data_IF_463547726365
#
_entry.id   IF_463547726365
#
_cell.length_a   1.000
_cell.length_b   1.000
_cell.length_c   1.000
_cell.angle_alpha   90.00
_cell.angle_beta   90.00
_cell.angle_gamma   90.00
#
_symmetry.space_group_name_H-M   'P 1'
#
loop_
_entity.id
_entity.type
_entity.pdbx_description
1 polymer ?
#
# COMPACT_ATOMS: atom_id res chain seq x y z
N UNK A 1 -4.67 8.22 -27.82
CA UNK A 1 -4.40 7.64 -26.41
C UNK A 1 -3.38 7.89 -25.22
N UNK A 2 -3.32 8.22 -24.35
CA UNK A 2 -2.35 8.50 -23.15
C UNK A 2 -1.52 6.91 -23.42
N UNK A 3 -0.32 7.07 -23.52
CA UNK A 3 0.62 6.21 -23.61
C UNK A 3 1.79 5.68 -22.59
N UNK A 4 1.27 5.25 -21.49
CA UNK A 4 2.42 5.46 -20.17
C UNK A 4 3.25 4.12 -20.30
N UNK A 5 2.88 3.30 -20.82
CA UNK A 5 4.33 2.27 -21.12
C UNK A 5 4.60 1.85 -22.07
N UNK A 6 4.72 3.34 -22.86
CA UNK A 6 5.30 3.41 -24.43
C UNK A 6 6.65 3.24 -24.60
N UNK A 7 7.29 2.44 -25.38
CA UNK A 7 8.85 2.51 -26.08
C UNK A 7 8.71 2.46 -27.28
N UNK A 8 9.57 3.34 -28.09
CA UNK A 8 9.66 3.57 -29.47
C UNK A 8 11.13 2.79 -29.77
N UNK A 9 11.17 1.41 -30.23
CA UNK A 9 11.74 0.13 -29.98
C UNK A 9 13.22 0.62 -31.47
N UNK A 10 12.01 1.23 -32.50
CA UNK A 10 12.36 1.23 -33.85
C UNK A 10 13.06 2.59 -34.01
N UNK A 11 12.63 3.66 -32.74
CA UNK A 11 13.70 4.50 -33.09
C UNK A 11 14.70 4.58 -32.27
N UNK A 12 14.66 3.76 -30.85
CA UNK A 12 15.63 3.94 -29.87
C UNK A 12 17.38 3.03 -30.39
N UNK A 13 16.43 1.64 -31.00
CA UNK A 13 17.75 0.41 -31.49
C UNK A 13 18.29 1.72 -32.94
N UNK A 14 18.06 2.41 -33.35
CA UNK A 14 18.61 2.71 -34.41
C UNK A 14 19.05 4.17 -34.26
N UNK A 15 18.81 4.84 -33.36
CA UNK A 15 19.27 6.44 -33.18
C UNK A 15 20.59 6.08 -31.89
N UNK A 16 21.03 4.84 -31.80
CA UNK A 16 22.01 4.27 -30.92
C UNK A 16 22.21 4.80 -29.34
N UNK A 17 21.12 5.66 -28.71
CA UNK A 17 21.28 6.27 -27.67
C UNK A 17 21.14 5.16 -26.42
N UNK A 18 20.37 4.18 -26.15
CA UNK A 18 20.21 2.73 -25.79
C UNK A 18 20.29 1.58 -26.32
N UNK A 19 21.39 0.50 -26.46
CA UNK A 19 21.76 -0.12 -26.89
C UNK A 19 21.53 -1.03 -26.52
N UNK A 20 21.09 -1.03 -25.09
CA UNK A 20 20.38 -2.28 -23.93
C UNK A 20 19.23 -1.99 -24.27
N UNK A 21 18.40 -1.47 -24.37
CA UNK A 21 17.14 -1.23 -24.57
C UNK A 21 16.19 -2.69 -24.64
N UNK A 22 16.45 -3.45 -25.22
CA UNK A 22 15.98 -5.21 -25.24
C UNK A 22 16.35 -5.90 -24.02
N UNK A 23 17.74 -5.74 -23.90
CA UNK A 23 17.74 -6.23 -22.54
C UNK A 23 17.51 -5.89 -21.33
N UNK A 24 16.52 -4.29 -20.86
CA UNK A 24 15.78 -3.55 -20.00
C UNK A 24 14.36 -4.26 -19.88
N UNK A 25 13.86 -4.55 -21.32
CA UNK A 25 12.32 -4.88 -21.47
C UNK A 25 12.90 -6.60 -20.97
N UNK A 26 13.69 -7.23 -21.27
CA UNK A 26 13.59 -8.36 -20.91
C UNK A 26 13.78 -8.56 -19.25
N UNK A 27 14.53 -7.97 -18.78
CA UNK A 27 14.78 -7.64 -16.91
C UNK A 27 13.56 -7.29 -16.52
N UNK A 28 12.65 -6.08 -16.91
CA UNK A 28 11.83 -5.25 -16.37
C UNK A 28 10.81 -6.72 -16.14
N UNK A 29 10.65 -7.24 -17.54
CA UNK A 29 9.36 -8.71 -17.51
C UNK A 29 9.37 -9.34 -16.16
N UNK A 30 11.22 -9.70 -16.12
CA UNK A 30 11.53 -10.55 -14.98
C UNK A 30 11.11 -10.36 -13.90
N UNK A 31 11.09 -8.89 -13.67
CA UNK A 31 10.67 -8.50 -12.40
C UNK A 31 9.39 -8.05 -11.53
N UNK A 32 8.55 -7.93 -12.74
CA UNK A 32 7.10 -8.11 -12.91
C UNK A 32 6.38 -9.71 -12.29
N UNK A 33 7.13 -10.45 -13.36
CA UNK A 33 6.56 -12.59 -12.89
C UNK A 33 7.00 -11.97 -11.00
N UNK A 34 8.46 -11.65 -10.73
CA UNK A 34 8.91 -12.09 -9.39
C UNK A 34 8.08 -10.82 -8.67
N UNK A 35 7.41 -10.22 -8.90
CA UNK A 35 6.49 -9.19 -7.70
C UNK A 35 4.65 -9.76 -8.03
N UNK A 36 4.29 -10.20 -9.21
CA UNK A 36 3.14 -11.33 -9.38
C UNK A 36 3.57 -12.38 -8.22
N UNK A 37 4.43 -13.06 -8.14
CA UNK A 37 4.26 -14.24 -7.39
C UNK A 37 4.67 -13.42 -5.57
N UNK A 38 4.84 -12.49 -5.78
CA UNK A 38 4.71 -12.13 -4.65
C UNK A 38 3.58 -11.43 -3.82
N UNK A 39 3.09 -10.92 -4.94
CA UNK A 39 1.51 -10.29 -4.69
C UNK A 39 0.93 -11.35 -4.15
N UNK A 40 0.70 -12.49 -5.10
CA UNK A 40 -0.01 -13.51 -4.61
C UNK A 40 0.21 -14.41 -3.10
N UNK A 41 1.71 -13.98 -2.85
CA UNK A 41 2.12 -14.50 -1.52
C UNK A 41 1.33 -13.94 -0.29
N UNK A 42 1.61 -12.67 -0.52
CA UNK A 42 1.09 -11.82 0.18
C UNK A 42 -0.47 -11.43 0.06
N UNK A 43 -1.54 -11.44 -0.79
CA UNK A 43 -2.96 -11.82 -0.46
C UNK A 43 -2.86 -13.23 -0.01
N UNK A 44 -1.98 -13.98 0.30
CA UNK A 44 -2.17 -15.33 1.16
C UNK A 44 -1.96 -14.93 2.51
N UNK A 45 -0.73 -13.90 2.95
CA UNK A 45 -0.49 -13.23 4.29
C UNK A 45 -1.38 -12.76 4.53
N UNK A 46 -1.85 -11.85 3.85
CA UNK A 46 -3.57 -10.95 4.42
C UNK A 46 -4.43 -11.24 5.32
N UNK A 47 -4.97 -12.65 4.56
CA UNK A 47 -5.77 -13.48 5.31
C UNK A 47 -5.58 -14.21 6.21
N UNK A 48 -4.57 -14.47 6.16
CA UNK A 48 -3.96 -15.86 7.11
C UNK A 48 -3.90 -14.63 8.29
N UNK A 49 -2.65 -13.80 8.25
CA UNK A 49 -2.31 -13.02 10.03
C UNK A 49 -3.04 -12.04 10.22
N UNK A 50 -4.38 -12.01 9.77
CA UNK A 50 -5.39 -11.23 10.35
C UNK A 50 -5.59 -10.05 11.54
N UNK A 51 -4.26 -9.28 10.71
CA UNK A 51 -3.96 -7.84 11.65
C UNK A 51 -4.59 -6.86 11.43
N UNK A 52 -5.10 -6.72 10.78
CA UNK A 52 -6.33 -5.63 10.73
C UNK A 52 -7.22 -6.17 10.97
N UNK A 53 -8.99 -4.98 11.17
CA UNK A 53 -10.43 -5.18 10.73
C UNK A 53 -10.49 -5.39 9.48
N UNK A 54 -11.76 -6.44 9.43
CA UNK A 54 -12.27 -6.98 8.30
C UNK A 54 -12.24 -6.07 6.94
N UNK A 55 -13.25 -4.98 7.29
CA UNK A 55 -13.16 -3.42 6.20
C UNK A 55 -11.97 -3.08 5.80
N UNK A 56 -10.91 -2.79 6.49
CA UNK A 56 -9.50 -2.68 5.92
C UNK A 56 -8.85 -3.44 4.88
N UNK A 57 -8.69 -4.78 5.79
CA UNK A 57 -8.15 -6.14 5.05
C UNK A 57 -8.91 -6.66 4.05
N UNK A 58 -10.24 -6.06 3.82
CA UNK A 58 -11.14 -6.16 2.61
C UNK A 58 -10.38 -5.21 1.81
N UNK A 59 -10.21 -3.95 1.96
CA UNK A 59 -10.22 -2.50 0.76
C UNK A 59 -8.47 -3.18 0.50
N UNK A 60 -7.20 -3.43 1.30
CA UNK A 60 -5.92 -3.79 1.16
C UNK A 60 -6.13 -5.02 0.22
N UNK A 61 -6.76 -6.20 0.33
CA UNK A 61 -6.83 -6.97 -0.69
C UNK A 61 -7.42 -6.12 -1.83
N UNK A 62 -8.12 -5.67 -2.35
CA UNK A 62 -8.90 -4.98 -3.49
C UNK A 62 -8.15 -4.54 -4.13
N UNK A 63 -6.95 -4.08 -3.53
CA UNK A 63 -5.91 -3.18 -3.63
C UNK A 63 -4.88 -3.81 -4.47
N UNK A 64 -4.41 -4.76 -3.47
CA UNK A 64 -3.31 -6.15 -4.21
C UNK A 64 -3.91 -7.24 -5.32
N UNK A 65 -4.90 -7.15 -5.19
CA UNK A 65 -5.65 -7.43 -6.69
C UNK A 65 -5.89 -6.79 -7.52
N UNK A 66 -5.85 -5.66 -7.32
CA UNK A 66 -5.66 -4.25 -8.54
C UNK A 66 -4.11 -4.53 -8.93
N UNK A 67 -3.01 -4.28 -8.40
CA UNK A 67 -2.08 -4.69 -8.43
C UNK A 67 -1.33 -5.73 -9.11
N UNK A 68 -2.04 -6.95 -9.02
CA UNK A 68 -1.92 -8.50 -9.45
C UNK A 68 -2.21 -8.35 -10.62
N UNK A 69 -3.69 -7.48 -11.21
CA UNK A 69 -4.30 -7.41 -12.85
C UNK A 69 -3.20 -6.42 -13.07
N UNK A 70 -2.70 -5.22 -12.50
CA UNK A 70 -1.91 -4.25 -13.66
C UNK A 70 -0.28 -5.00 -13.96
N UNK A 71 0.04 -5.94 -13.20
CA UNK A 71 1.17 -6.30 -13.14
C UNK A 71 0.97 -7.60 -14.85
N UNK A 72 -0.27 -8.24 -14.68
CA UNK A 72 -0.66 -9.14 -15.67
C UNK A 72 -0.79 -8.33 -17.03
N UNK A 73 -1.20 -7.13 -17.28
CA UNK A 73 -1.58 -6.33 -18.46
C UNK A 73 -0.21 -5.35 -18.53
N UNK A 74 0.92 -4.89 -17.62
CA UNK A 74 1.97 -4.91 -18.23
C UNK A 74 3.01 -5.77 -18.55
N UNK A 75 3.04 -7.10 -18.06
CA UNK A 75 3.46 -8.67 -18.73
C UNK A 75 3.15 -8.64 -20.43
N UNK A 76 1.36 -8.57 -20.57
CA UNK A 76 1.42 -8.69 -21.63
C UNK A 76 1.78 -7.74 -22.72
N UNK A 77 1.58 -6.54 -22.46
CA UNK A 77 2.48 -5.76 -23.24
C UNK A 77 4.11 -6.13 -23.88
N UNK A 78 4.54 -6.23 -22.79
CA UNK A 78 6.14 -6.71 -22.94
C UNK A 78 6.51 -7.96 -23.86
N UNK A 79 5.30 -9.04 -23.77
CA UNK A 79 5.44 -10.22 -24.23
C UNK A 79 5.17 -9.95 -25.86
N UNK A 80 4.10 -8.91 -25.95
CA UNK A 80 3.52 -8.33 -27.44
C UNK A 80 4.80 -7.43 -27.83
N UNK A 81 5.79 -6.87 -27.06
CA UNK A 81 6.95 -6.55 -28.07
C UNK A 81 7.82 -7.33 -28.07
N UNK A 82 8.17 -8.11 -27.09
CA UNK A 82 9.46 -9.44 -27.05
C UNK A 82 9.05 -10.20 -28.68
N UNK A 83 7.49 -10.29 -28.76
CA UNK A 83 7.35 -11.41 -30.13
C UNK A 83 7.45 -10.49 -31.56
N UNK A 84 7.22 -9.18 -31.03
CA UNK A 84 7.60 -8.77 -32.32
C UNK A 84 5.93 -8.35 -32.89
N UNK A 85 5.17 -8.47 -32.19
CA UNK A 85 3.58 -8.57 -32.87
C UNK A 85 3.01 -6.86 -32.90
N UNK A 86 3.75 -5.86 -32.58
CA UNK A 86 3.57 -4.53 -32.37
C UNK A 86 4.30 -3.98 -33.39
N UNK A 87 3.46 -3.18 -34.57
CA UNK A 87 4.34 -2.23 -34.85
C UNK A 87 4.68 -0.78 -33.77
N UNK A 88 5.58 -0.26 -33.58
CA UNK A 88 6.05 0.76 -33.47
C UNK A 88 5.05 2.23 -33.78
N UNK A 89 4.84 2.12 -35.01
CA UNK A 89 3.83 3.11 -35.70
C UNK A 89 2.48 3.17 -35.47
N UNK A 90 2.17 1.55 -35.34
CA UNK A 90 0.95 1.56 -35.28
C UNK A 90 -0.08 0.78 -34.05
N UNK A 91 0.45 1.28 -32.75
CA UNK A 91 0.14 0.57 -31.76
C UNK A 91 -1.39 0.52 -31.76
N UNK A 92 -1.92 1.56 -32.10
CA UNK A 92 -3.53 1.97 -31.48
C UNK A 92 -4.31 0.73 -32.35
N UNK A 93 -4.05 -0.30 -34.10
CA UNK A 93 -4.40 -1.06 -34.38
C UNK A 93 -4.64 -2.63 -33.48
N UNK A 94 -3.60 -2.64 -32.53
CA UNK A 94 -3.38 -3.69 -31.63
C UNK A 94 -4.48 -4.29 -30.74
N UNK A 95 -5.27 -4.58 -30.45
CA UNK A 95 -6.57 -4.84 -29.35
C UNK A 95 -6.02 -5.61 -28.59
N UNK A 96 -5.08 -6.15 -28.27
CA UNK A 96 -4.64 -6.43 -26.95
C UNK A 96 -3.45 -5.58 -26.49
N UNK A 97 -2.62 -4.85 -26.68
CA UNK A 97 -2.08 -3.46 -26.56
C UNK A 97 -3.02 -2.67 -25.75
N UNK A 98 -3.95 -2.08 -26.52
CA UNK A 98 -5.07 -0.93 -26.39
C UNK A 98 -5.86 -1.42 -24.93
N UNK A 99 -6.33 -3.04 -25.11
CA UNK A 99 -6.77 -3.42 -23.64
C UNK A 99 -6.36 -3.41 -22.67
N UNK A 100 -4.81 -3.96 -23.08
CA UNK A 100 -3.71 -4.34 -21.72
C UNK A 100 -2.79 -2.76 -20.84
N UNK A 101 -2.92 -1.55 -21.82
CA UNK A 101 -3.11 -0.17 -21.46
C UNK A 101 -3.83 0.63 -20.90
N UNK A 102 -4.91 0.01 -21.54
CA UNK A 102 -6.54 0.46 -20.82
C UNK A 102 -6.45 -0.09 -19.07
N UNK A 103 -6.45 -1.34 -19.19
CA UNK A 103 -6.42 -1.96 -17.71
C UNK A 103 -5.73 -1.36 -16.72
N UNK A 104 -4.41 -1.51 -17.58
CA UNK A 104 -2.99 -0.89 -16.41
C UNK A 104 -3.84 0.56 -16.10
N UNK A 105 -4.23 1.69 -16.93
CA UNK A 105 -4.73 2.91 -16.41
C UNK A 105 -5.50 3.00 -15.56
N UNK A 106 -6.88 2.20 -16.09
CA UNK A 106 -7.96 1.70 -14.67
C UNK A 106 -6.74 1.43 -13.22
N UNK A 107 -6.32 0.28 -13.42
CA UNK A 107 -5.46 0.09 -12.10
C UNK A 107 -4.45 1.00 -11.12
N UNK A 108 -3.53 1.65 -12.12
CA UNK A 108 -2.92 2.87 -11.56
C UNK A 108 -3.89 3.73 -10.79
N UNK A 109 -5.17 4.31 -11.59
CA UNK A 109 -5.94 5.10 -10.83
C UNK A 109 -6.55 5.12 -9.68
N UNK A 110 -6.73 3.49 -9.54
CA UNK A 110 -7.43 2.93 -8.47
C UNK A 110 -6.51 2.92 -7.32
N UNK A 111 -5.35 2.56 -7.40
CA UNK A 111 -4.76 2.28 -6.60
C UNK A 111 -4.17 3.66 -6.23
N UNK A 112 -4.05 4.69 -6.83
CA UNK A 112 -3.86 5.96 -6.05
C UNK A 112 -4.93 6.45 -5.45
N UNK A 113 -6.51 6.08 -5.71
CA UNK A 113 -7.72 6.11 -4.91
C UNK A 113 -7.77 5.36 -4.01
N UNK A 114 -6.77 4.13 -3.28
CA UNK A 114 -7.18 3.30 -2.16
C UNK A 114 -6.82 4.20 -1.43
N UNK A 115 -5.55 4.84 -1.21
CA UNK A 115 -4.83 5.85 -0.23
C UNK A 115 -6.10 6.53 1.35
N UNK A 116 -6.91 7.49 -0.18
CA UNK A 116 -7.78 8.09 0.71
C UNK A 116 -8.98 7.23 0.72
N UNK A 117 -9.41 5.98 0.05
CA UNK A 117 -10.27 5.15 0.79
C UNK A 117 -10.33 4.82 1.75
N UNK A 118 -9.22 4.48 2.20
CA UNK A 118 -8.22 3.71 3.63
C UNK A 118 -8.39 4.51 4.56
N UNK A 119 -8.30 6.47 4.22
CA UNK A 119 -8.70 6.91 5.52
C UNK A 119 -10.15 7.65 6.03
N UNK A 120 -10.60 6.89 4.72
CA UNK A 120 -12.53 7.34 5.08
C UNK A 120 -12.75 5.97 5.84
N UNK A 121 -12.19 4.95 5.33
CA UNK A 121 -12.51 4.06 6.12
C UNK A 121 -11.96 4.11 7.99
N UNK A 122 -11.06 4.42 8.07
CA UNK A 122 -10.24 5.01 9.77
C UNK A 122 -11.13 6.28 10.17
N UNK A 123 -11.61 6.92 8.99
CA UNK A 123 -12.50 7.91 10.05
C UNK A 123 -13.84 7.20 10.23
N UNK A 124 -14.61 6.05 9.54
CA UNK A 124 -15.90 5.32 9.99
C UNK A 124 -15.34 4.60 11.31
N UNK A 125 -14.01 4.40 11.49
CA UNK A 125 -13.49 3.06 12.58
C UNK A 125 -13.80 4.02 14.12
N UNK A 126 -13.40 5.71 13.94
CA UNK A 126 -13.49 6.71 14.73
C UNK A 126 -14.14 7.18 15.17
N UNK A 127 -15.21 7.05 13.73
CA UNK A 127 -17.15 7.31 14.67
C UNK A 127 -17.89 6.50 15.22
N UNK A 128 -17.26 5.00 14.86
CA UNK A 128 -18.14 4.09 15.37
C UNK A 128 -16.87 3.03 16.18
N UNK A 129 -16.41 3.56 17.22
CA UNK A 129 -15.18 3.46 17.89
C UNK A 129 -15.46 2.37 19.09
N UNK A 130 -16.96 2.46 19.75
CA UNK A 130 -17.29 1.80 20.49
C UNK A 130 -17.86 -0.02 20.18
N UNK A 131 -18.18 -0.01 19.28
CA UNK A 131 -18.87 -0.91 18.31
C UNK A 131 -18.05 -1.30 17.13
N UNK A 132 -17.19 -0.84 16.54
CA UNK A 132 -16.51 -1.01 15.22
C UNK A 132 -15.58 -2.44 15.21
N UNK A 133 -14.95 -2.32 16.19
CA UNK A 133 -14.41 -3.83 16.41
C UNK A 133 -15.07 -5.06 16.64
N UNK A 134 -16.41 -4.77 17.28
CA UNK A 134 -17.35 -5.88 17.05
C UNK A 134 -18.03 -6.22 16.40
N UNK A 135 -18.69 -4.86 15.32
CA UNK A 135 -19.54 -5.47 14.35
C UNK A 135 -18.91 -5.22 13.28
N UNK A 136 -18.92 -6.60 12.75
CA UNK A 136 -17.73 -6.06 11.02
C UNK A 136 -18.43 -4.97 10.15
N UNK A 137 -19.41 -4.69 9.81
CA UNK A 137 -20.24 -3.73 9.28
C UNK A 137 -19.77 -4.04 7.72
N UNK A 138 -19.70 -5.13 6.94
CA UNK A 138 -19.28 -5.11 5.86
C UNK A 138 -19.37 -4.30 4.66
N UNK A 139 -20.43 -3.43 4.77
CA UNK A 139 -21.24 -2.81 3.98
C UNK A 139 -20.42 -1.39 3.66
N UNK A 140 -19.62 -1.10 4.39
CA UNK A 140 -18.23 -0.27 4.20
C UNK A 140 -17.57 -0.34 3.70
N UNK A 141 -17.06 -1.59 3.70
CA UNK A 141 -15.54 -1.79 2.83
C UNK A 141 -16.41 -2.07 1.43
N UNK A 142 -17.67 -2.97 1.46
CA UNK A 142 -18.21 -3.13 0.18
C UNK A 142 -18.85 -2.23 -0.58
N UNK A 143 -18.89 -0.96 -0.22
CA UNK A 143 -19.37 0.65 -0.93
C UNK A 143 -18.17 1.26 -1.34
N UNK A 144 -17.08 1.17 -0.16
CA UNK A 144 -15.69 2.05 -0.54
C UNK A 144 -15.13 1.03 -1.89
N UNK A 145 -14.81 -0.11 -2.11
CA UNK A 145 -14.31 -0.85 -2.88
C UNK A 145 -15.11 -1.05 -4.33
N UNK A 146 -16.44 -0.64 -4.26
CA UNK A 146 -17.08 -0.56 -5.39
C UNK A 146 -17.25 0.72 -5.86
N UNK A 147 -16.78 1.87 -5.08
CA UNK A 147 -16.43 3.55 -5.10
C UNK A 147 -15.12 3.49 -6.00
N UNK A 148 -14.57 2.56 -5.55
CA UNK A 148 -12.74 2.66 -5.95
C UNK A 148 -12.72 1.97 -7.52
N UNK A 149 -13.26 1.07 -7.93
CA UNK A 149 -13.40 0.37 -9.01
C UNK A 149 -14.22 1.30 -9.67
N UNK A 150 -15.26 2.33 -9.50
CA UNK A 150 -16.24 3.15 -10.70
C UNK A 150 -15.53 4.05 -11.10
N UNK A 151 -14.42 4.59 -9.68
CA UNK A 151 -13.25 5.72 -10.18
C UNK A 151 -12.04 4.96 -10.95
N UNK A 152 -11.93 4.24 -10.97
CA UNK A 152 -10.84 3.84 -12.00
C UNK A 152 -11.28 3.35 -13.12
N UNK A 153 -12.56 2.94 -13.15
CA UNK A 153 -13.28 3.05 -14.26
C UNK A 153 -13.26 4.39 -15.65
N UNK A 154 -13.62 5.23 -14.73
CA UNK A 154 -13.81 6.48 -14.86
C UNK A 154 -12.99 7.25 -15.30
N UNK A 155 -11.70 7.14 -14.73
CA UNK A 155 -10.56 7.38 -14.90
C UNK A 155 -9.91 6.86 -16.37
N UNK A 156 -10.14 5.79 -16.24
CA UNK A 156 -9.58 5.12 -17.73
C UNK A 156 -10.01 5.31 -18.77
N UNK A 157 -11.72 5.59 -18.90
CA UNK A 157 -12.00 6.43 -20.06
C UNK A 157 -12.06 7.92 -20.49
N UNK A 158 -11.54 8.69 -19.25
CA UNK A 158 -11.06 9.91 -19.08
C UNK A 158 -9.54 10.24 -19.80
N UNK A 159 -8.70 9.45 -19.01
CA UNK A 159 -7.38 9.36 -19.83
C UNK A 159 -7.24 8.25 -20.73
N UNK A 160 -7.99 7.96 -21.66
CA UNK A 160 -7.95 7.79 -23.31
C UNK A 160 -7.88 9.44 -24.32
N UNK A 161 -8.80 10.32 -24.28
CA UNK A 161 -8.01 11.29 -24.07
C UNK A 161 -6.92 12.21 -23.62
N UNK A 162 -5.64 11.92 -24.17
CA UNK A 162 -4.32 13.18 -23.53
C UNK A 162 -4.38 14.28 -22.94
N UNK A 163 -5.99 14.93 -23.44
CA UNK A 163 -6.12 16.55 -22.95
C UNK A 163 -6.57 16.68 -21.50
N UNK A 164 -7.48 15.19 -21.13
CA UNK A 164 -8.04 15.55 -19.79
C UNK A 164 -7.05 15.02 -18.56
N UNK A 165 -5.46 14.55 -19.62
CA UNK A 165 -4.65 14.22 -18.06
C UNK A 165 -4.51 15.25 -16.99
N UNK A 166 -4.07 16.21 -17.45
CA UNK A 166 -4.03 17.47 -16.20
C UNK A 166 -4.85 17.31 -15.54
N UNK A 167 -6.53 17.72 -15.97
CA UNK A 167 -7.81 17.71 -15.16
C UNK A 167 -7.69 16.80 -13.79
N UNK A 168 -7.81 15.16 -14.48
CA UNK A 168 -7.35 14.15 -13.87
C UNK A 168 -6.22 13.76 -12.64
N UNK A 169 -5.30 14.52 -13.24
CA UNK A 169 -3.84 14.69 -12.33
C UNK A 169 -4.09 15.30 -11.14
N UNK A 170 -5.05 16.60 -11.32
CA UNK A 170 -4.99 17.81 -10.37
C UNK A 170 -6.03 16.96 -9.68
N UNK A 171 -6.96 16.55 -9.77
CA UNK A 171 -8.55 15.60 -8.77
C UNK A 171 -7.39 14.84 -8.25
N UNK A 172 -6.57 13.79 -8.39
CA UNK A 172 -5.99 13.18 -8.07
C UNK A 172 -4.95 13.46 -6.94
N UNK A 173 -4.51 14.66 -7.22
CA UNK A 173 -3.51 15.39 -6.18
C UNK A 173 -4.57 16.14 -5.02
N UNK A 174 -5.33 16.10 -5.19
CA UNK A 174 -6.47 16.94 -4.28
C UNK A 174 -6.74 16.21 -3.14
N UNK A 175 -7.22 14.87 -4.21
CA UNK A 175 -7.75 13.53 -3.02
C UNK A 175 -6.39 13.22 -2.35
N UNK A 176 -5.22 12.99 -3.53
CA UNK A 176 -4.05 12.60 -1.86
C UNK A 176 -3.76 13.25 -1.03
N UNK A 177 -4.15 14.85 -0.65
CA UNK A 177 -3.51 15.50 0.13
C UNK A 177 -4.40 14.98 1.01
N UNK A 178 -5.60 14.86 1.27
CA UNK A 178 -6.51 14.18 2.48
C UNK A 178 -6.58 15.13 3.82
N UNK A 179 -5.59 16.41 3.81
CA UNK A 179 -5.19 16.70 4.95
C UNK A 179 -6.24 17.07 6.19
N UNK A 180 -7.39 17.63 5.82
CA UNK A 180 -8.82 17.67 6.55
C UNK A 180 -8.76 16.06 7.12
N UNK A 181 -9.36 14.82 5.92
CA UNK A 181 -9.93 13.99 6.68
C UNK A 181 -8.47 13.37 8.25
N UNK A 182 -7.57 13.20 7.58
CA UNK A 182 -6.69 12.79 8.47
C UNK A 182 -6.55 13.74 9.59
N UNK A 183 -6.78 15.61 9.67
CA UNK A 183 -6.69 15.80 10.96
C UNK A 183 -7.62 15.90 11.87
N UNK A 184 -8.91 15.68 11.02
CA UNK A 184 -10.38 15.14 11.38
C UNK A 184 -9.92 14.06 12.30
N UNK A 185 -9.57 13.05 11.89
CA UNK A 185 -9.20 11.40 12.39
C UNK A 185 -8.94 12.12 13.65
N UNK A 186 -7.35 12.52 13.33
CA UNK A 186 -6.06 12.56 14.51
C UNK A 186 -7.07 13.57 15.97
N UNK A 187 -7.57 15.06 15.26
CA UNK A 187 -8.56 15.59 16.77
C UNK A 187 -9.39 14.55 17.29
N UNK A 188 -10.19 13.75 16.72
CA UNK A 188 -11.41 12.91 17.28
C UNK A 188 -10.61 11.71 18.14
N UNK A 189 -9.12 11.13 17.44
CA UNK A 189 -9.22 10.26 18.16
C UNK A 189 -8.54 11.23 19.36
N UNK A 190 -7.32 11.95 19.78
CA UNK A 190 -6.69 12.82 21.01
C UNK A 190 -8.53 13.41 21.55
N UNK A 191 -9.74 13.59 20.99
CA UNK A 191 -10.49 14.00 22.41
C UNK A 191 -10.59 12.85 23.15
N UNK A 192 -11.42 11.63 22.21
CA UNK A 192 -11.55 10.27 22.82
C UNK A 192 -10.88 9.77 23.56
N UNK A 193 -9.16 9.75 22.73
CA UNK A 193 -7.66 9.63 24.15
C UNK A 193 -7.81 10.20 25.27
N UNK A 194 -7.93 11.69 25.28
CA UNK A 194 -7.89 12.27 26.33
C UNK A 194 -9.05 12.55 27.38
N UNK A 195 -10.33 12.29 26.45
CA UNK A 195 -11.33 11.42 27.42
C UNK A 195 -11.46 10.38 28.14
N UNK A 196 -11.06 9.73 27.45
CA UNK A 196 -10.55 8.13 27.99
C UNK A 196 -9.59 8.31 29.24
N UNK A 197 -8.14 8.92 29.13
CA UNK A 197 -7.61 9.18 29.99
C UNK A 197 -7.99 9.74 31.46
N UNK A 198 -8.62 11.21 31.06
CA UNK A 198 -8.96 11.54 31.95
C UNK A 198 -10.25 10.86 32.41
N UNK A 199 -11.13 10.15 32.51
CA UNK A 199 -11.94 9.36 33.06
C UNK A 199 -11.62 8.35 33.24
N UNK A 200 -10.17 7.68 33.28
CA UNK A 200 -9.29 6.54 33.46
C UNK A 200 -8.68 7.43 35.31
N UNK A 201 -7.71 8.78 34.85
CA UNK A 201 -7.45 9.24 36.12
C UNK A 201 -8.11 9.40 37.64
N UNK A 202 -9.91 10.00 36.87
CA UNK A 202 -10.49 9.74 37.99
C UNK A 202 -11.01 8.57 38.57
N UNK A 203 -10.53 7.55 38.04
CA UNK A 203 -11.12 6.07 38.00
C UNK A 203 -10.28 5.31 39.19
N UNK A 204 -8.68 5.82 39.13
CA UNK A 204 -8.01 5.09 40.49
C UNK A 204 -7.52 3.85 40.28
N UNK A 205 -8.03 2.62 39.64
CA UNK A 205 -7.63 1.17 39.31
C UNK A 205 -7.17 1.50 38.01
N UNK A 206 -6.70 1.22 37.47
CA UNK A 206 -5.74 0.29 36.20
C UNK A 206 -6.00 -0.68 35.74
N UNK A 207 -6.55 -1.94 35.20
CA UNK A 207 -5.92 -3.14 35.26
C UNK A 207 -5.29 -3.20 34.06
N UNK A 208 -3.92 -4.59 34.26
CA UNK A 208 -2.91 -4.83 33.69
C UNK A 208 -3.61 -4.92 31.82
N UNK A 209 -4.58 -5.23 32.00
CA UNK A 209 -5.02 -5.69 30.24
C UNK A 209 -5.46 -4.04 29.75
N UNK A 210 -5.96 -3.29 30.25
CA UNK A 210 -6.15 -2.38 29.76
C UNK A 210 -5.24 -1.45 29.60
N UNK A 211 -4.28 -1.53 30.13
CA UNK A 211 -2.68 -1.09 29.47
C UNK A 211 -1.93 -1.34 28.30
N UNK A 212 -2.30 -3.18 28.15
CA UNK A 212 -2.14 -3.87 27.48
C UNK A 212 -2.78 -3.13 25.86
N UNK A 213 -4.10 -3.28 26.13
CA UNK A 213 -4.90 -2.75 24.76
C UNK A 213 -4.39 -1.65 24.15
N UNK A 214 -4.08 -0.41 25.11
CA UNK A 214 -4.05 0.79 24.54
C UNK A 214 -2.50 0.91 24.36
N UNK A 215 -1.34 0.07 24.60
CA UNK A 215 0.11 -0.05 23.94
C UNK A 215 -0.57 -0.44 22.13
N UNK A 216 -0.81 -1.66 22.40
CA UNK A 216 -1.30 -2.12 21.20
C UNK A 216 -1.70 -1.54 20.01
N UNK A 217 -2.98 -0.43 20.66
CA UNK A 217 -3.20 0.44 19.71
C UNK A 217 -2.44 1.54 18.89
N UNK A 218 -1.83 2.09 20.07
CA UNK A 218 -0.29 2.68 19.56
C UNK A 218 0.69 2.24 18.66
N UNK A 219 0.59 0.73 19.24
CA UNK A 219 2.02 -0.04 18.20
C UNK A 219 1.11 0.23 16.65
N UNK A 220 0.18 -0.32 16.81
CA UNK A 220 -0.88 -0.13 15.50
C UNK A 220 -1.05 0.67 14.50
N UNK A 221 -1.34 1.87 15.14
CA UNK A 221 -1.44 3.17 14.89
C UNK A 221 -0.17 3.78 14.21
N UNK A 222 1.42 3.88 14.60
CA UNK A 222 2.77 3.90 14.24
C UNK A 222 2.75 3.34 12.93
N UNK A 223 2.65 2.24 12.83
CA UNK A 223 2.62 0.90 11.56
C UNK A 223 2.41 1.85 10.53
N UNK A 224 0.57 1.99 10.68
CA UNK A 224 -0.23 2.41 9.80
C UNK A 224 -0.11 4.18 9.13
N UNK A 225 0.97 4.93 10.43
CA UNK A 225 1.29 6.41 9.48
C UNK A 225 2.47 5.97 8.53
N UNK A 226 3.17 5.10 9.12
CA UNK A 226 4.37 4.67 8.06
C UNK A 226 3.99 4.19 6.58
N UNK A 227 3.34 3.20 6.99
CA UNK A 227 2.34 2.63 5.65
C UNK A 227 1.61 3.85 4.78
N UNK A 228 1.07 5.28 5.42
CA UNK A 228 0.26 6.09 4.65
C UNK A 228 1.00 6.61 4.39
N UNK A 229 2.25 7.02 4.41
CA UNK A 229 3.30 8.05 4.48
C UNK A 229 4.60 7.62 3.21
N UNK A 230 4.38 6.04 3.05
CA UNK A 230 4.85 5.24 1.78
C UNK A 230 4.07 5.29 0.85
N UNK A 231 2.69 4.79 0.92
CA UNK A 231 1.42 5.41 0.07
C UNK A 231 1.83 6.47 -0.36
N UNK A 232 1.72 7.80 0.05
CA UNK A 232 1.42 8.86 0.07
C UNK A 232 2.62 9.14 -1.10
N UNK A 233 3.70 8.91 -0.41
CA UNK A 233 5.03 9.56 -1.54
C UNK A 233 4.90 9.24 -2.59
N UNK A 234 4.39 7.05 -2.83
CA UNK A 234 4.65 6.37 -4.30
C UNK A 234 3.56 7.35 -5.32
N UNK A 235 2.30 7.68 -5.03
CA UNK A 235 1.12 8.10 -5.17
C UNK A 235 1.85 9.58 -5.85
N UNK A 236 2.25 10.43 -5.29
CA UNK A 236 2.91 11.34 -5.84
C UNK A 236 3.86 11.47 -6.64
N UNK A 237 4.82 10.54 -6.74
CA UNK A 237 5.67 9.87 -7.69
C UNK A 237 5.07 9.68 -8.93
N UNK A 238 3.69 9.01 -9.07
CA UNK A 238 3.33 8.16 -10.09
C UNK A 238 2.25 9.39 -10.69
N UNK A 239 1.71 10.68 -9.81
CA UNK A 239 0.75 11.48 -10.15
C UNK A 239 1.79 12.28 -11.65
N UNK A 240 3.40 12.55 -10.86
CA UNK A 240 4.27 13.33 -11.51
C UNK A 240 4.44 12.64 -12.71
N UNK A 241 4.52 11.84 -12.46
CA UNK A 241 4.93 10.77 -13.91
C UNK A 241 4.31 10.75 -14.88
N UNK A 242 2.68 10.36 -14.73
CA UNK A 242 1.88 10.63 -15.53
C UNK A 242 1.79 11.82 -16.24
N UNK A 243 2.02 13.19 -15.60
CA UNK A 243 1.81 14.13 -15.57
C UNK A 243 2.09 14.85 -16.89
N UNK A 244 4.13 14.08 -16.94
CA UNK A 244 5.16 14.38 -17.38
C UNK A 244 4.91 13.61 -18.84
N UNK A 245 4.30 12.23 -18.88
CA UNK A 245 3.87 11.42 -19.91
C UNK A 245 2.44 12.53 -20.73
N UNK A 246 2.05 12.96 -20.31
CA UNK A 246 0.83 13.99 -21.13
C UNK A 246 1.45 15.05 -21.87
N UNK A 247 2.70 15.54 -21.54
CA UNK A 247 3.43 16.16 -23.01
C UNK A 247 3.52 15.85 -24.01
N UNK A 248 3.62 16.70 -25.06
CA UNK A 248 4.16 16.21 -26.08
C UNK A 248 5.69 16.49 -26.50
N UNK A 249 6.48 15.39 -25.77
CA UNK A 249 7.76 15.57 -25.66
C UNK A 249 8.98 14.42 -26.61
N UNK A 250 9.92 14.50 -27.17
CA UNK A 250 10.84 13.47 -27.44
C UNK A 250 11.09 12.20 -27.89
N UNK A 251 10.63 11.19 -28.43
CA UNK A 251 10.52 9.48 -27.63
C UNK A 251 11.55 9.56 -26.94
N UNK A 252 12.49 9.90 -26.61
CA UNK A 252 13.48 9.46 -25.40
C UNK A 252 13.10 9.93 -23.96
N UNK A 253 12.27 11.23 -24.13
CA UNK A 253 12.70 11.85 -22.70
C UNK A 253 11.04 11.08 -22.58
N UNK A 254 9.64 10.50 -23.54
CA UNK A 254 8.52 9.23 -23.23
C UNK A 254 8.91 8.44 -22.76
N UNK A 255 10.40 7.88 -23.20
CA UNK A 255 10.95 6.38 -22.64
C UNK A 255 11.11 6.57 -21.31
N UNK A 256 12.39 7.39 -20.90
CA UNK A 256 12.26 7.88 -19.83
C UNK A 256 11.47 8.00 -18.58
N UNK A 257 10.30 8.56 -19.07
CA UNK A 257 9.06 9.14 -18.23
C UNK A 257 8.20 7.45 -17.99
N UNK A 258 8.25 6.51 -18.95
CA UNK A 258 7.57 5.15 -18.69
C UNK A 258 8.70 4.33 -17.84
N UNK A 259 9.89 4.48 -18.30
CA UNK A 259 10.81 3.77 -17.49
C UNK A 259 10.47 4.34 -15.23
N UNK A 260 10.63 5.55 -15.32
CA UNK A 260 10.34 6.22 -13.89
C UNK A 260 8.88 5.79 -13.31
N UNK A 261 8.04 5.61 -14.50
CA UNK A 261 6.89 5.35 -14.12
C UNK A 261 6.98 3.94 -13.54
N UNK A 262 6.93 3.16 -14.55
CA UNK A 262 7.00 1.67 -14.47
C UNK A 262 8.00 0.86 -13.51
N UNK A 263 9.14 1.53 -13.16
CA UNK A 263 9.74 1.41 -11.87
C UNK A 263 9.03 2.10 -10.86
N UNK A 264 8.31 3.02 -10.40
CA UNK A 264 7.05 3.57 -9.80
C UNK A 264 6.41 2.38 -9.19
N UNK A 265 5.57 2.19 -10.10
CA UNK A 265 4.94 0.91 -10.32
C UNK A 265 4.89 -0.44 -9.37
N UNK A 266 6.44 -0.94 -9.61
CA UNK A 266 6.80 -2.08 -9.64
C UNK A 266 7.37 -1.35 -8.18
N UNK A 267 7.98 -0.50 -7.67
CA UNK A 267 8.16 -0.07 -6.52
C UNK A 267 6.94 -0.41 -5.02
N UNK A 268 6.17 0.54 -5.43
CA UNK A 268 4.93 0.70 -5.20
C UNK A 268 3.85 -1.24 -4.68
N UNK A 269 4.34 -1.55 -5.36
CA UNK A 269 3.78 -2.55 -5.45
C UNK A 269 4.88 -4.05 -4.52
N UNK A 270 5.81 -3.79 -4.93
CA UNK A 270 6.88 -4.90 -4.13
C UNK A 270 7.37 -4.35 -2.76
N UNK A 271 7.10 -3.18 -2.15
CA UNK A 271 8.16 -2.89 -0.99
C UNK A 271 7.02 -2.84 -0.46
N UNK A 272 5.33 -2.23 -0.61
CA UNK A 272 4.68 -2.10 0.72
C UNK A 272 4.66 -3.50 1.48
N UNK A 273 4.20 -4.85 0.83
CA UNK A 273 4.19 -6.02 1.52
C UNK A 273 5.42 -6.02 2.34
N UNK A 274 6.77 -5.67 1.92
CA UNK A 274 8.12 -5.87 2.62
C UNK A 274 7.75 -4.96 4.06
N UNK A 275 7.25 -3.69 3.80
CA UNK A 275 6.94 -2.98 4.71
C UNK A 275 5.73 -3.44 5.87
N UNK A 276 4.68 -3.97 5.42
CA UNK A 276 3.92 -4.51 5.82
C UNK A 276 4.54 -5.79 6.87
N UNK A 277 5.42 -6.71 6.22
CA UNK A 277 6.07 -7.53 7.15
C UNK A 277 7.27 -7.17 7.89
N UNK A 278 7.89 -5.92 7.95
CA UNK A 278 8.95 -5.61 8.93
C UNK A 278 8.04 -4.57 9.81
N UNK A 279 7.04 -4.28 9.90
CA UNK A 279 6.42 -3.63 10.75
C UNK A 279 5.27 -4.33 11.75
N UNK A 280 4.59 -5.23 10.84
CA UNK A 280 3.31 -5.94 11.90
C UNK A 280 3.80 -7.35 11.81
N UNK A 281 3.81 -7.11 13.52
CA UNK A 281 4.00 -8.13 13.94
C UNK A 281 3.56 -9.56 13.57
N UNK A 282 2.16 -9.64 13.17
CA UNK A 282 1.30 -11.04 12.94
C UNK A 282 1.80 -11.49 11.48
N UNK A 283 1.92 -10.33 10.50
CA UNK A 283 2.30 -10.54 9.09
C UNK A 283 3.91 -11.37 9.33
N UNK A 284 4.86 -10.73 9.99
CA UNK A 284 6.49 -10.93 10.35
C UNK A 284 6.11 -12.59 10.91
N UNK A 285 5.71 -12.59 11.80
CA UNK A 285 5.33 -14.37 12.10
C UNK A 285 4.89 -15.37 10.91
N UNK A 286 3.88 -14.79 10.34
CA UNK A 286 3.31 -15.65 9.01
C UNK A 286 4.62 -15.99 7.75
N UNK A 287 5.11 -14.56 7.40
CA UNK A 287 6.17 -14.48 6.61
C UNK A 287 7.53 -15.63 7.18
N UNK A 288 7.76 -15.39 8.25
CA UNK A 288 9.04 -16.53 8.74
C UNK A 288 8.97 -17.57 8.93
N UNK A 289 7.36 -17.76 9.34
CA UNK A 289 6.60 -19.82 9.59
C UNK A 289 6.65 -19.86 7.97
N UNK A 290 6.53 -19.24 7.10
CA UNK A 290 6.88 -19.97 5.63
C UNK A 290 7.76 -19.87 5.28
N UNK A 291 8.72 -19.13 5.35
CA UNK A 291 10.58 -19.44 5.32
C UNK A 291 10.74 -20.50 6.23
N UNK A 292 10.49 -20.78 7.15
CA UNK A 292 10.64 -22.25 7.91
C UNK A 292 10.38 -22.95 7.11
N UNK A 293 9.41 -23.65 6.67
CA UNK A 293 8.69 -24.04 6.17
C UNK A 293 9.26 -24.23 4.62
N UNK A 294 9.93 -23.21 3.90
CA UNK A 294 10.97 -23.40 3.03
C UNK A 294 12.18 -24.03 3.08
N UNK A 295 12.65 -24.45 4.47
CA UNK A 295 14.02 -24.61 4.94
C UNK A 295 15.20 -23.51 5.28
N UNK A 296 14.58 -22.00 5.13
CA UNK A 296 15.42 -21.31 5.70
C UNK A 296 15.56 -21.43 7.34
N UNK A 297 16.61 -21.02 7.81
CA UNK A 297 17.48 -20.51 8.92
C UNK A 297 16.74 -19.81 10.11
N UNK A 298 16.13 -20.44 11.13
CA UNK A 298 15.67 -19.29 12.17
C UNK A 298 16.27 -18.38 12.46
N UNK A 299 15.89 -16.74 12.37
CA UNK A 299 16.63 -15.81 12.51
C UNK A 299 16.20 -15.79 14.00
N UNK A 300 17.14 -15.84 14.99
CA UNK A 300 17.23 -15.84 16.74
C UNK A 300 17.45 -14.75 16.82
N UNK A 301 16.24 -13.61 16.44
CA UNK A 301 16.63 -12.33 16.98
C UNK A 301 15.79 -12.31 18.02
N UNK A 302 16.51 -11.92 19.24
CA UNK A 302 15.50 -12.43 20.59
C UNK A 302 15.34 -10.63 20.51
N UNK A 303 13.86 -10.38 20.48
CA UNK A 303 13.70 -8.82 20.63
C UNK A 303 13.88 -8.49 21.84
N UNK A 304 14.63 -7.18 22.08
CA UNK A 304 14.58 -6.67 23.14
C UNK A 304 13.65 -6.19 24.07
N UNK A 305 13.14 -6.91 24.92
CA UNK A 305 11.89 -6.78 26.01
C UNK A 305 12.04 -5.11 26.27
N UNK A 306 10.99 -4.08 25.43
CA UNK A 306 10.74 -2.80 25.43
C UNK A 306 9.38 -2.65 26.69
N UNK A 307 9.36 -1.67 27.50
CA UNK A 307 8.24 -1.36 27.87
C UNK A 307 7.06 -1.07 27.07
N UNK A 308 6.60 -0.27 27.56
CA UNK A 308 5.29 0.08 27.05
C UNK A 308 4.85 1.37 26.42
N UNK A 309 6.19 2.27 26.76
CA UNK A 309 6.32 3.51 25.97
C UNK A 309 7.89 3.06 25.01
N UNK A 310 8.39 1.78 24.67
CA UNK A 310 9.16 1.57 23.76
C UNK A 310 10.57 1.73 24.50
N UNK A 311 11.41 2.06 25.49
CA UNK A 311 12.19 2.19 25.87
C UNK A 311 12.37 0.63 26.48
N UNK A 312 13.99 0.36 26.02
CA UNK A 312 14.72 -1.08 26.51
C UNK A 312 14.66 -0.95 28.20
N UNK A 313 14.11 -2.36 28.44
CA UNK A 313 13.39 -3.31 29.93
C UNK A 313 15.22 -3.98 29.80
N UNK A 314 16.16 -3.62 30.96
CA UNK A 314 17.12 -3.98 31.09
C UNK A 314 16.43 -4.72 32.25
N UNK A 315 16.53 -6.54 31.55
CA UNK A 315 15.87 -7.36 32.88
C UNK A 315 15.91 -7.28 34.00
N UNK A 316 17.25 -6.86 34.51
CA UNK A 316 17.09 -6.62 36.02
C UNK A 316 16.08 -5.36 37.04
N UNK A 317 15.59 -4.94 36.54
CA UNK A 317 15.12 -3.83 37.23
C UNK A 317 13.48 -3.87 36.91
N UNK A 318 12.88 -4.42 36.12
CA UNK A 318 11.51 -4.23 35.80
C UNK A 318 10.79 -6.06 36.87
N UNK A 319 11.49 -7.04 36.58
CA UNK A 319 10.69 -8.40 37.06
C UNK A 319 10.92 -8.23 38.64
N UNK A 320 12.22 -7.61 39.39
CA UNK A 320 12.17 -7.00 40.84
C UNK A 320 10.75 -6.23 41.17
N UNK A 321 10.79 -5.06 40.44
CA UNK A 321 9.59 -4.14 40.97
C UNK A 321 8.41 -4.63 40.44
N UNK A 322 8.23 -5.78 39.54
CA UNK A 322 6.90 -6.43 39.26
C UNK A 322 6.29 -7.05 40.55
N UNK A 323 7.71 -8.52 41.10
CA UNK A 323 7.68 -9.21 42.52
C UNK A 323 7.10 -8.09 43.29
N UNK A 324 7.68 -6.95 43.44
CA UNK A 324 7.40 -6.55 44.58
C UNK A 324 6.15 -5.67 44.46
N UNK A 325 5.67 -5.38 43.42
CA UNK A 325 4.36 -4.52 43.35
C UNK A 325 3.44 -5.80 43.94
N UNK A 326 3.64 -7.14 43.06
CA UNK A 326 2.77 -8.36 43.58
C UNK A 326 2.91 -8.42 45.03
N UNK A 327 3.91 -8.53 45.96
CA UNK A 327 4.32 -8.49 47.25
C UNK A 327 3.44 -7.98 47.90
N UNK A 328 3.97 -5.85 47.52
CA UNK A 328 3.14 -5.50 48.38
C UNK A 328 1.67 -4.98 48.11
N UNK A 329 1.00 -5.81 47.39
CA UNK A 329 -0.57 -5.58 46.70
C UNK A 329 -1.28 -6.75 47.38
N UNK A 330 -0.26 -8.12 47.85
CA UNK A 330 -0.90 -9.02 49.03
C UNK A 330 -0.42 -9.24 50.20
N UNK A 331 0.04 -8.03 50.83
CA UNK A 331 0.16 -7.81 52.30
C UNK A 331 -0.71 -6.89 52.65
N UNK A 332 -0.99 -5.80 51.75
CA UNK A 332 -2.05 -4.73 52.26
C UNK A 332 -3.93 -4.83 51.60
N UNK A 333 -3.97 -6.13 51.39
CA UNK A 333 -5.01 -6.98 51.08
C UNK A 333 -5.51 -7.53 52.60
#
# INVERSE_FOLDING_TARGET
>A
MLLIHYFNMTHLTRYSQFPQMNAFVYGETAFYVLDTINMLFYIWVLFSAKQFHYNFNFISGAQYIIHFIDNLAIMAMRFHWIFGFNDDFDLESSPVFVCAMTISIYSMVSAMCALPLSIVERCFATFYLKDYEINQRPHISYILVIFLSLIGVVGAIVLQNKGNTVYVVGVLILLNLNIFLRRWNKRKYDECHNNISLRFSRIGKYSLAKRFQISENIRSLHMLNIIIYYMGIMNVVLVVSVLFSSFDTTPEKQALCSVVLDGSIFFYSFALPQIMSCFCQKWRVQTNSFKERLGCPKSTSIEPLRDTFGSDMREDVSMNKYFDQLRDSWENA
#
